data_IF_127535316322
#
_entry.id   IF_127535316322
#
_cell.length_a   1.000
_cell.length_b   1.000
_cell.length_c   1.000
_cell.angle_alpha   90.00
_cell.angle_beta   90.00
_cell.angle_gamma   90.00
#
_symmetry.space_group_name_H-M   'P 1'
#
loop_
_entity.id
_entity.type
_entity.pdbx_description
1 polymer ?
#
# COMPACT_ATOMS: atom_id res chain seq x y z
N UNK A 1 -18.01 -17.69 7.01
CA UNK A 1 -19.52 -18.13 6.56
C UNK A 1 -20.28 -16.84 6.28
N UNK A 2 -20.78 -16.04 5.69
CA UNK A 2 -21.80 -14.60 5.72
C UNK A 2 -22.67 -15.66 4.57
N UNK A 3 -24.08 -16.24 5.55
CA UNK A 3 -25.24 -16.02 4.96
C UNK A 3 -25.59 -14.79 4.59
N UNK A 4 -25.89 -14.91 2.88
CA UNK A 4 -26.52 -13.85 2.90
C UNK A 4 -28.26 -14.78 2.91
N UNK A 5 -28.89 -13.76 3.76
CA UNK A 5 -30.53 -14.35 3.91
C UNK A 5 -30.70 -13.32 3.01
N UNK A 6 -31.88 -13.97 2.35
CA UNK A 6 -32.59 -13.35 1.21
C UNK A 6 -33.78 -13.03 2.80
N UNK A 7 -33.89 -11.89 2.37
CA UNK A 7 -35.40 -11.27 3.82
C UNK A 7 -36.49 -11.70 2.61
N UNK A 8 -37.29 -12.41 3.43
CA UNK A 8 -38.58 -12.96 3.29
C UNK A 8 -39.65 -11.88 3.72
N UNK A 9 -40.68 -11.27 2.47
CA UNK A 9 -41.34 -10.50 2.93
C UNK A 9 -41.66 -9.47 2.43
N UNK A 10 -42.15 -8.73 1.46
CA UNK A 10 -42.96 -7.63 1.29
C UNK A 10 -42.83 -6.28 1.21
N UNK A 11 -41.55 -6.31 0.78
CA UNK A 11 -40.88 -4.73 0.19
C UNK A 11 -41.46 -4.52 -0.80
N UNK A 12 -41.27 -3.31 -1.38
CA UNK A 12 -41.48 -3.36 -2.61
C UNK A 12 -39.54 -3.38 -3.62
N UNK A 13 -40.06 -4.05 -4.65
CA UNK A 13 -38.64 -4.77 -5.00
C UNK A 13 -37.47 -3.82 -5.43
N UNK A 14 -36.67 -3.04 -4.48
CA UNK A 14 -36.07 -1.82 -4.71
C UNK A 14 -34.40 -2.85 -5.84
N UNK A 15 -34.26 -2.17 -6.94
CA UNK A 15 -33.10 -2.72 -7.23
C UNK A 15 -31.82 -2.27 -6.77
N UNK A 16 -30.85 -3.02 -5.89
CA UNK A 16 -29.70 -2.60 -5.30
C UNK A 16 -28.74 -2.84 -6.03
N UNK A 17 -27.89 -1.88 -6.30
CA UNK A 17 -26.48 -2.10 -6.89
C UNK A 17 -25.44 -1.92 -5.28
N UNK A 18 -24.29 -2.93 -5.63
CA UNK A 18 -23.41 -2.80 -4.65
C UNK A 18 -21.85 -2.77 -5.39
N UNK A 19 -21.33 -2.11 -5.08
CA UNK A 19 -20.09 -1.34 -5.38
C UNK A 19 -18.74 -1.68 -4.26
N UNK A 20 -18.03 -2.30 -4.45
CA UNK A 20 -16.66 -2.89 -3.34
C UNK A 20 -15.40 -2.30 -4.00
N UNK A 21 -14.77 -2.14 -3.27
CA UNK A 21 -13.33 -1.98 -3.54
C UNK A 21 -12.69 -2.73 -2.68
N UNK A 22 -11.52 -3.18 -3.27
CA UNK A 22 -10.20 -3.68 -2.46
C UNK A 22 -9.03 -3.78 -2.98
N UNK A 23 -8.11 -4.26 -1.96
CA UNK A 23 -6.67 -4.16 -2.90
C UNK A 23 -6.00 -5.53 -2.62
N UNK A 24 -6.06 -5.57 -3.89
CA UNK A 24 -5.37 -7.27 -3.93
C UNK A 24 -3.86 -7.84 -3.58
N UNK A 25 -2.88 -6.54 -3.25
CA UNK A 25 -2.00 -7.15 -2.33
C UNK A 25 -2.08 -7.40 -0.45
N UNK A 26 -3.22 -6.80 0.01
CA UNK A 26 -3.75 -7.08 1.02
C UNK A 26 -4.11 -8.57 1.65
N UNK A 27 -4.82 -8.72 0.00
CA UNK A 27 -5.13 -10.51 0.35
C UNK A 27 -4.23 -11.59 0.61
N UNK A 28 -3.46 -11.90 0.97
CA UNK A 28 -2.01 -12.80 1.62
C UNK A 28 -3.31 -14.38 0.88
N UNK A 29 -2.43 -15.21 1.33
CA UNK A 29 -3.25 -16.50 0.62
C UNK A 29 -3.96 -17.25 1.25
N UNK A 30 -4.26 -16.86 3.10
CA UNK A 30 -4.74 -17.35 3.78
C UNK A 30 -5.92 -16.91 3.98
N UNK A 31 -6.11 -15.64 3.15
CA UNK A 31 -7.28 -13.91 3.42
C UNK A 31 -9.15 -14.69 3.04
N UNK A 32 -9.84 -14.55 4.40
CA UNK A 32 -10.97 -15.08 3.83
C UNK A 32 -11.93 -14.72 2.66
N UNK A 33 -11.77 -13.47 2.16
CA UNK A 33 -12.22 -12.95 1.41
C UNK A 33 -11.61 -13.86 -0.13
N UNK A 34 -10.62 -14.44 -0.48
CA UNK A 34 -10.16 -15.11 -1.22
C UNK A 34 -11.35 -15.60 -2.29
N UNK A 35 -11.70 -16.96 -1.16
CA UNK A 35 -12.29 -17.67 -1.84
C UNK A 35 -13.85 -17.19 -2.30
N UNK A 36 -14.46 -15.90 -1.79
CA UNK A 36 -16.06 -15.54 -1.85
C UNK A 36 -15.56 -14.39 -2.70
N UNK A 37 -14.53 -13.75 -3.32
CA UNK A 37 -13.98 -13.13 -4.86
C UNK A 37 -14.31 -13.96 -5.60
N UNK A 38 -13.64 -15.12 -5.60
CA UNK A 38 -12.90 -16.20 -6.67
C UNK A 38 -14.44 -16.93 -7.26
N UNK A 39 -15.68 -16.88 -6.35
CA UNK A 39 -17.11 -17.29 -6.39
C UNK A 39 -18.11 -16.26 -6.88
N UNK A 40 -17.76 -14.34 -6.45
CA UNK A 40 -18.29 -13.39 -7.32
C UNK A 40 -17.90 -13.47 -8.30
N UNK A 41 -17.03 -13.21 -8.48
CA UNK A 41 -16.37 -12.94 -10.13
C UNK A 41 -16.95 -13.54 -11.35
N UNK A 42 -17.46 -15.04 -10.80
CA UNK A 42 -17.78 -16.13 -11.57
C UNK A 42 -19.66 -15.92 -12.08
N UNK A 43 -20.58 -14.73 -10.90
CA UNK A 43 -21.41 -14.41 -11.55
C UNK A 43 -21.87 -13.73 -12.59
N UNK A 44 -22.83 -14.14 -13.42
CA UNK A 44 -22.81 -13.30 -14.31
C UNK A 44 -23.79 -11.80 -14.25
N UNK A 45 -24.05 -11.10 -12.84
CA UNK A 45 -24.21 -9.78 -12.48
C UNK A 45 -23.11 -9.69 -11.62
N UNK A 46 -21.99 -9.79 -11.97
CA UNK A 46 -20.65 -9.14 -11.09
C UNK A 46 -19.83 -9.08 -12.50
N UNK A 47 -19.17 -7.40 -12.24
CA UNK A 47 -18.28 -6.90 -13.26
C UNK A 47 -17.36 -6.62 -12.53
N UNK A 48 -16.07 -7.59 -12.79
CA UNK A 48 -14.51 -6.52 -12.25
C UNK A 48 -14.28 -5.67 -13.15
N UNK A 49 -13.79 -4.52 -12.60
CA UNK A 49 -12.72 -3.80 -13.18
C UNK A 49 -11.67 -3.91 -12.37
N UNK A 50 -10.39 -3.89 -12.98
CA UNK A 50 -8.92 -3.88 -12.49
C UNK A 50 -8.26 -2.69 -12.61
N UNK A 51 -7.88 -1.89 -11.37
CA UNK A 51 -7.24 -0.87 -11.63
C UNK A 51 -5.52 -0.87 -11.92
N UNK A 52 -5.54 -0.76 -12.69
CA UNK A 52 -4.15 -0.44 -13.07
C UNK A 52 -3.41 0.83 -12.47
N UNK A 53 -2.20 0.57 -12.54
CA UNK A 53 -1.19 1.93 -12.17
C UNK A 53 -1.79 2.84 -13.74
N UNK A 54 -1.62 4.36 -13.22
CA UNK A 54 -1.71 5.14 -14.22
C UNK A 54 -1.21 5.55 -14.97
N UNK A 55 -1.07 5.88 -16.15
CA UNK A 55 -0.13 6.29 -17.09
C UNK A 55 0.38 7.75 -16.66
N UNK A 56 1.88 7.39 -17.49
CA UNK A 56 2.50 9.06 -17.02
C UNK A 56 2.08 10.01 -17.10
N UNK A 57 1.35 10.04 -18.88
CA UNK A 57 0.53 11.41 -19.39
C UNK A 57 -0.78 11.32 -18.14
N UNK A 58 -1.32 10.20 -17.82
CA UNK A 58 -2.87 10.55 -16.73
C UNK A 58 -1.85 11.10 -15.43
N UNK A 59 -0.69 10.73 -15.09
CA UNK A 59 -0.51 11.41 -13.88
C UNK A 59 -0.13 12.49 -14.19
N UNK A 60 0.48 12.96 -15.25
CA UNK A 60 1.07 14.36 -15.58
C UNK A 60 -0.15 15.41 -15.83
N UNK A 61 -1.53 14.85 -16.09
CA UNK A 61 -2.73 15.44 -16.21
C UNK A 61 -3.18 16.19 -14.93
N UNK A 62 -3.26 14.92 -13.86
CA UNK A 62 -3.56 14.45 -12.84
C UNK A 62 -2.90 15.27 -11.64
N UNK A 63 -1.75 15.40 -12.23
CA UNK A 63 -0.36 16.73 -11.02
C UNK A 63 -0.64 18.51 -11.92
N UNK A 64 -1.10 18.02 -12.91
CA UNK A 64 -1.75 19.53 -13.45
C UNK A 64 -2.86 19.96 -13.03
N UNK A 65 -4.01 19.29 -13.01
CA UNK A 65 -5.07 19.55 -12.27
C UNK A 65 -5.41 19.86 -10.61
N UNK A 66 -4.58 19.35 -10.12
CA UNK A 66 -4.12 19.70 -9.00
C UNK A 66 -3.53 20.88 -8.30
N UNK A 67 -3.68 22.03 -9.19
CA UNK A 67 -2.77 23.35 -8.91
C UNK A 67 -3.40 24.69 -9.35
N UNK A 68 -3.94 25.46 -8.88
CA UNK A 68 -4.06 26.42 -10.27
C UNK A 68 -2.73 27.36 -10.62
N UNK A 69 -2.25 27.49 -9.93
CA UNK A 69 -0.50 27.69 -9.96
C UNK A 69 0.01 26.59 -10.91
N UNK A 70 0.86 26.78 -12.30
CA UNK A 70 1.42 25.91 -12.65
C UNK A 70 3.17 25.46 -12.40
N UNK A 71 3.03 24.27 -12.04
CA UNK A 71 4.58 23.92 -11.54
C UNK A 71 5.57 23.54 -13.33
N UNK A 72 6.46 24.04 -12.83
CA UNK A 72 7.98 23.86 -13.88
C UNK A 72 7.39 22.41 -13.87
N UNK A 73 7.66 22.16 -15.06
CA UNK A 73 8.20 20.99 -16.42
C UNK A 73 8.79 20.11 -15.46
N UNK A 74 10.01 20.06 -15.25
CA UNK A 74 10.98 19.67 -14.47
C UNK A 74 10.13 18.43 -13.07
N UNK A 75 9.71 19.91 -12.19
CA UNK A 75 9.15 18.87 -10.96
C UNK A 75 7.91 17.94 -11.69
N UNK A 76 6.96 18.64 -12.36
CA UNK A 76 6.46 17.37 -12.99
C UNK A 76 6.55 15.95 -13.62
N UNK A 77 7.84 16.21 -14.05
CA UNK A 77 8.35 15.06 -14.58
C UNK A 77 8.69 14.26 -13.52
N UNK A 78 9.63 14.75 -12.10
CA UNK A 78 9.99 13.86 -11.50
C UNK A 78 9.30 13.14 -10.54
N UNK A 79 7.76 14.12 -10.39
CA UNK A 79 6.57 13.67 -9.94
C UNK A 79 5.85 12.42 -10.58
N UNK A 80 5.59 12.72 -12.05
CA UNK A 80 5.69 11.30 -12.77
C UNK A 80 6.24 10.15 -12.55
N UNK A 81 7.26 10.09 -12.70
CA UNK A 81 9.21 9.22 -12.13
C UNK A 81 9.10 8.46 -11.00
N UNK A 82 8.05 9.48 -9.67
CA UNK A 82 8.35 8.67 -8.46
C UNK A 82 6.84 8.47 -8.23
N UNK A 83 5.70 8.86 -9.03
CA UNK A 83 4.78 8.25 -8.50
C UNK A 83 4.53 6.95 -8.62
N UNK A 84 4.92 6.25 -10.47
CA UNK A 84 4.86 5.13 -10.47
C UNK A 84 3.24 4.95 -11.20
N UNK A 85 2.76 5.59 -11.61
CA UNK A 85 1.62 6.05 -11.60
C UNK A 85 0.20 5.47 -10.63
N UNK A 86 0.55 6.01 -9.24
CA UNK A 86 0.12 6.18 -7.97
C UNK A 86 -0.45 7.17 -7.60
N UNK A 87 -1.72 7.43 -8.18
CA UNK A 87 -2.58 8.80 -8.20
C UNK A 87 -2.94 9.43 -6.40
N UNK A 88 -2.80 8.56 -5.72
CA UNK A 88 -2.42 9.20 -4.50
C UNK A 88 -1.01 9.40 -4.17
N UNK A 89 -0.17 8.83 -4.54
CA UNK A 89 1.30 9.89 -4.17
C UNK A 89 1.62 10.56 -4.78
N UNK A 90 1.34 10.70 -6.50
CA UNK A 90 1.19 11.87 -6.78
C UNK A 90 0.76 13.20 -6.81
N UNK A 91 -0.45 13.18 -6.00
CA UNK A 91 -1.40 14.07 -5.07
C UNK A 91 -0.45 14.55 -3.60
N UNK A 92 0.35 13.50 -2.85
CA UNK A 92 1.33 13.72 -1.83
C UNK A 92 2.26 14.67 -2.21
N UNK A 93 3.31 14.17 -2.82
CA UNK A 93 4.15 14.76 -3.96
C UNK A 93 4.12 16.18 -4.49
N UNK A 94 2.77 16.25 -4.93
CA UNK A 94 2.40 17.71 -4.89
C UNK A 94 2.18 18.57 -3.67
N UNK A 95 1.75 17.95 -2.91
CA UNK A 95 1.24 18.55 -1.56
C UNK A 95 3.06 19.16 -0.93
N UNK A 96 3.31 17.92 -0.81
CA UNK A 96 5.09 18.19 -0.32
C UNK A 96 5.95 19.23 -1.02
N UNK A 97 5.33 19.77 -2.38
CA UNK A 97 6.03 20.73 -3.15
C UNK A 97 5.78 22.66 -2.15
N UNK A 98 4.61 22.73 -1.53
CA UNK A 98 4.31 23.55 -0.78
C UNK A 98 5.35 23.85 0.73
N UNK A 99 5.60 22.53 1.36
CA UNK A 99 6.34 22.41 2.48
C UNK A 99 7.94 22.48 2.52
N UNK A 100 8.21 23.73 3.32
CA UNK A 100 9.47 24.66 2.84
C UNK A 100 10.84 23.54 3.74
N UNK A 101 10.09 22.26 4.46
CA UNK A 101 10.89 21.36 5.72
C UNK A 101 11.03 19.60 4.56
N UNK A 102 12.17 19.13 4.57
CA UNK A 102 11.74 17.96 4.13
C UNK A 102 11.31 17.16 4.72
N UNK A 103 9.83 17.04 5.24
CA UNK A 103 9.17 16.42 6.16
C UNK A 103 8.60 15.35 5.08
N UNK A 104 8.58 13.75 5.47
CA UNK A 104 7.00 13.30 4.79
C UNK A 104 5.90 13.77 4.51
N UNK A 105 4.75 13.81 3.19
CA UNK A 105 3.71 14.45 3.22
C UNK A 105 2.77 14.01 4.73
N UNK A 106 2.20 14.75 5.34
CA UNK A 106 1.57 14.25 5.83
C UNK A 106 0.18 13.05 6.07
N UNK A 107 -0.21 12.89 4.78
CA UNK A 107 -1.17 11.63 4.30
C UNK A 107 -0.41 10.19 4.08
N UNK A 108 0.66 10.43 3.50
CA UNK A 108 1.43 9.49 3.20
C UNK A 108 2.55 9.10 4.59
N UNK A 109 2.68 10.02 5.33
CA UNK A 109 3.02 9.37 6.83
C UNK A 109 2.11 8.39 7.32
N UNK A 110 0.47 9.24 7.71
CA UNK A 110 -0.35 8.71 8.00
C UNK A 110 -0.77 6.88 7.53
N UNK A 111 -1.14 6.65 5.87
CA UNK A 111 -1.22 5.61 5.82
C UNK A 111 -0.07 4.00 6.22
N UNK A 112 1.52 5.31 6.38
CA UNK A 112 2.54 3.83 6.71
C UNK A 112 2.32 4.00 8.32
N UNK A 113 1.65 4.47 9.06
CA UNK A 113 1.96 4.92 10.14
C UNK A 113 0.56 3.49 10.98
N UNK A 114 -0.46 3.49 10.15
CA UNK A 114 -1.42 2.52 9.89
C UNK A 114 -1.26 0.94 10.00
N UNK A 115 -0.55 0.71 8.40
CA UNK A 115 -0.05 -0.33 8.42
C UNK A 115 1.53 -0.73 9.59
N UNK A 116 1.84 0.02 10.19
CA UNK A 116 3.12 0.12 10.88
C UNK A 116 2.59 -0.30 12.51
N UNK A 117 1.49 0.22 12.86
CA UNK A 117 0.72 -0.11 13.81
C UNK A 117 -0.21 -1.66 14.23
N UNK A 118 -0.60 -1.82 12.75
CA UNK A 118 -1.25 -3.38 12.43
C UNK A 118 0.09 -4.47 12.95
N UNK A 119 1.13 -4.20 12.57
CA UNK A 119 2.65 -5.18 13.48
C UNK A 119 2.32 -5.64 15.04
N UNK A 120 2.88 -7.07 14.92
CA UNK A 120 3.46 -7.25 16.22
C UNK A 120 4.68 -6.31 17.19
N UNK A 121 4.69 -6.14 17.76
CA UNK A 121 5.44 -5.39 18.75
C UNK A 121 7.15 -5.39 18.24
N UNK A 122 7.60 -6.72 18.13
CA UNK A 122 8.53 -7.34 17.64
C UNK A 122 8.79 -6.86 16.23
N UNK A 123 8.13 -6.74 15.11
CA UNK A 123 8.20 -6.51 13.47
C UNK A 123 8.21 -4.82 13.40
N UNK A 124 7.42 -4.27 14.70
CA UNK A 124 7.60 -2.88 15.01
C UNK A 124 9.36 -2.46 15.51
N UNK A 125 9.76 -3.27 16.23
CA UNK A 125 11.55 -3.04 16.56
C UNK A 125 12.01 -3.23 15.42
N UNK A 126 11.67 -3.89 15.13
CA UNK A 126 12.95 -4.62 13.60
C UNK A 126 13.10 -3.84 12.91
N UNK A 127 11.74 -3.28 12.30
CA UNK A 127 11.50 -2.28 11.18
C UNK A 127 11.95 -0.97 11.96
N UNK A 128 12.17 -0.62 13.40
CA UNK A 128 12.91 0.83 13.66
C UNK A 128 14.34 0.79 13.89
N UNK A 129 15.00 -0.35 13.96
CA UNK A 129 16.60 -0.72 13.82
C UNK A 129 16.78 -0.80 12.31
N UNK A 130 15.70 -1.05 11.40
CA UNK A 130 16.30 -0.86 9.74
C UNK A 130 15.75 0.27 9.39
N UNK A 131 15.18 0.91 9.75
CA UNK A 131 14.96 2.61 9.41
C UNK A 131 16.42 3.30 9.89
N UNK A 132 16.98 2.97 10.69
CA UNK A 132 18.69 3.70 10.88
C UNK A 132 19.12 3.09 9.84
N UNK A 133 19.78 2.25 9.70
CA UNK A 133 20.83 1.17 9.02
C UNK A 133 20.20 1.61 7.77
N UNK A 134 19.73 2.46 6.93
CA UNK A 134 19.43 3.45 5.84
C UNK A 134 18.16 2.54 4.78
N UNK A 135 18.62 2.79 3.49
CA UNK A 135 17.81 2.48 2.72
C UNK A 135 18.05 0.78 2.01
N UNK A 136 18.83 -0.02 1.92
CA UNK A 136 18.99 -1.29 2.47
C UNK A 136 19.92 -1.67 3.35
N UNK A 137 18.90 -3.16 4.04
CA UNK A 137 20.00 -3.63 5.10
C UNK A 137 19.90 -5.03 4.61
N UNK A 138 21.37 -5.47 5.20
CA UNK A 138 21.83 -7.07 5.47
C UNK A 138 21.03 -7.92 6.41
N UNK A 139 20.61 -9.47 5.89
CA UNK A 139 19.95 -10.22 7.35
C UNK A 139 21.18 -9.94 8.56
N UNK A 140 22.51 -10.60 8.32
CA UNK A 140 23.37 -10.02 9.18
C UNK A 140 23.70 -9.04 10.23
N UNK A 141 22.98 -8.09 9.27
CA UNK A 141 23.53 -6.38 10.04
C UNK A 141 22.42 -6.20 10.88
N UNK A 142 20.82 -6.90 10.37
CA UNK A 142 19.67 -6.82 10.98
C UNK A 142 19.86 -7.65 12.89
N UNK A 143 20.15 -8.94 12.63
CA UNK A 143 20.48 -9.87 13.38
C UNK A 143 20.89 -9.19 14.67
N UNK A 144 23.02 -8.64 14.61
CA UNK A 144 23.51 -8.61 15.10
C UNK A 144 22.60 -7.07 15.93
N UNK A 145 22.24 -5.89 15.57
CA UNK A 145 21.63 -4.84 16.07
C UNK A 145 20.47 -4.78 16.45
N UNK A 146 19.48 -5.99 16.47
CA UNK A 146 17.98 -6.57 17.13
C UNK A 146 18.19 -7.04 18.40
N UNK A 147 19.76 -7.86 18.36
CA UNK A 147 19.79 -8.97 19.37
C UNK A 147 18.94 -9.92 19.67
N UNK A 148 17.51 -9.83 18.82
CA UNK A 148 16.79 -11.17 18.96
C UNK A 148 17.28 -12.34 18.49
N UNK A 149 16.22 -13.79 18.92
CA UNK A 149 16.61 -14.93 18.71
C UNK A 149 16.04 -14.91 17.27
N UNK A 150 16.70 -15.96 16.02
CA UNK A 150 16.80 -16.10 14.75
C UNK A 150 15.04 -16.39 14.47
N UNK A 151 14.87 -17.05 15.07
CA UNK A 151 13.13 -17.60 14.63
C UNK A 151 12.20 -15.96 14.67
N UNK A 152 12.73 -15.25 15.74
CA UNK A 152 11.66 -14.21 16.14
C UNK A 152 11.62 -13.25 14.81
N UNK A 153 13.37 -12.94 14.94
CA UNK A 153 13.80 -11.89 13.70
C UNK A 153 12.69 -11.96 12.37
N UNK A 154 13.32 -13.75 11.95
CA UNK A 154 12.44 -14.19 10.47
C UNK A 154 10.85 -14.20 10.93
N UNK A 155 10.60 -14.23 11.90
CA UNK A 155 8.94 -13.77 11.83
C UNK A 155 8.69 -12.68 12.01
N UNK A 156 9.24 -11.66 12.67
CA UNK A 156 9.48 -9.86 12.24
C UNK A 156 9.22 -9.80 10.99
N UNK A 157 10.55 -10.17 10.31
CA UNK A 157 10.35 -10.13 8.77
C UNK A 157 9.62 -10.22 7.86
N UNK A 158 9.26 -12.10 7.72
CA UNK A 158 8.35 -12.44 7.27
C UNK A 158 6.82 -11.69 7.50
N UNK A 159 6.32 -11.05 8.64
CA UNK A 159 5.36 -9.91 8.98
C UNK A 159 5.57 -9.03 7.98
N UNK A 160 6.56 -8.24 7.84
CA UNK A 160 6.39 -7.08 7.32
C UNK A 160 7.11 -7.33 6.17
N UNK A 161 7.37 -8.02 5.27
CA UNK A 161 7.44 -8.52 3.74
C UNK A 161 5.85 -8.84 3.51
N UNK A 162 5.28 -9.48 4.26
CA UNK A 162 3.27 -9.90 3.87
C UNK A 162 2.57 -8.97 3.87
N UNK A 163 2.89 -7.60 4.64
CA UNK A 163 2.37 -6.41 5.15
C UNK A 163 2.54 -5.26 4.20
N UNK A 164 3.89 -5.28 3.58
CA UNK A 164 4.16 -4.82 2.35
C UNK A 164 4.78 -3.55 2.35
N UNK A 165 5.75 -4.06 3.68
CA UNK A 165 5.82 -1.87 4.39
C UNK A 165 7.85 -2.82 3.80
N UNK A 166 8.64 -3.90 3.97
CA UNK A 166 9.67 -4.45 3.62
C UNK A 166 9.71 -5.31 1.68
N UNK A 167 10.27 -5.22 1.17
CA UNK A 167 10.92 -6.20 0.21
C UNK A 167 11.90 -6.61 0.11
N UNK A 168 12.09 -7.94 0.11
CA UNK A 168 13.29 -8.85 -0.19
C UNK A 168 13.84 -8.85 -1.26
N UNK A 169 15.35 -8.06 -1.15
CA UNK A 169 16.10 -8.36 -2.59
C UNK A 169 17.03 -9.51 -2.14
N UNK A 170 17.69 -9.55 -3.37
CA UNK A 170 18.84 -10.62 -3.69
C UNK A 170 20.02 -10.55 -2.30
N UNK A 171 20.44 -11.84 -2.07
CA UNK A 171 21.63 -12.04 -0.51
C UNK A 171 20.75 -11.63 0.75
N UNK A 172 20.30 -12.05 0.47
CA UNK A 172 19.67 -11.94 2.18
C UNK A 172 19.23 -9.96 2.59
N UNK A 173 18.91 -9.59 1.57
CA UNK A 173 18.94 -8.29 2.28
C UNK A 173 17.23 -7.70 1.90
N UNK A 174 17.34 -6.54 3.20
CA UNK A 174 15.52 -5.93 3.06
C UNK A 174 15.77 -4.38 2.58
N UNK A 175 14.79 -3.90 1.55
CA UNK A 175 14.80 -2.25 1.17
C UNK A 175 13.16 -2.26 1.95
N UNK A 176 13.32 -0.89 2.36
CA UNK A 176 11.93 -0.62 2.74
C UNK A 176 10.75 0.25 1.08
N UNK A 177 9.53 -1.20 1.07
CA UNK A 177 9.10 -0.65 -0.08
C UNK A 177 8.66 0.96 -0.32
N UNK A 178 8.80 1.47 -1.07
CA UNK A 178 8.82 3.29 -1.57
C UNK A 178 7.40 2.95 -1.47
N UNK A 179 6.91 4.23 -0.43
CA UNK A 179 5.60 3.77 0.39
C UNK A 179 4.45 3.62 -0.38
N UNK A 180 4.26 3.35 -1.65
CA UNK A 180 2.95 3.10 -2.25
C UNK A 180 3.20 2.35 -3.35
N UNK A 181 4.39 1.95 -4.20
CA UNK A 181 4.90 1.13 -4.67
C UNK A 181 4.36 -0.51 -4.82
#
# INVERSE_FOLDING_TARGET
RGVLQRPAGGVPGHRLALFASYRADDLHRRHPLRPLLAELVRLPAVERLELRPLPDADVARLVRSLREQRLPDTTVRRIVERAEGNAFYAEELVAATDTPASGVPSGLADVLLIRFEQLSETAQQVLRTAAVAGRRVGHDLLRDAVGLPEEKLESALREAVERQLLVSGDGGTYSFRHALA
#
